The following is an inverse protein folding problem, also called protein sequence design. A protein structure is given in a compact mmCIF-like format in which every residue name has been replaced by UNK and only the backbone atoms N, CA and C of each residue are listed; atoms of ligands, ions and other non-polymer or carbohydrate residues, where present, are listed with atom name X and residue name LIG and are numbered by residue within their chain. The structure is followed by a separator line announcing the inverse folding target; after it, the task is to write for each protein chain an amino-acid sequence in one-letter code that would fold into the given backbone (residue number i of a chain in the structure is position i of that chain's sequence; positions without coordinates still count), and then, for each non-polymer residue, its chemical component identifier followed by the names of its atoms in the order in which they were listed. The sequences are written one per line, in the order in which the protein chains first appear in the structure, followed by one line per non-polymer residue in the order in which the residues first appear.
data_IF_013328639319
#
_entry.id   IF_013328639319
#
_cell.length_a   1.000
_cell.length_b   1.000
_cell.length_c   1.000
_cell.angle_alpha   90.00
_cell.angle_beta   90.00
_cell.angle_gamma   90.00
#
_symmetry.space_group_name_H-M   'P 1'
#
loop_
_entity.id
_entity.type
_entity.pdbx_description
1 polymer ?
#
# COMPACT_ATOMS: atom_id res chain seq x y z
N UNK A 1 -44.84 -34.81 -8.76
CA UNK A 1 -43.43 -33.50 -9.26
C UNK A 1 -42.62 -33.20 -8.14
N UNK A 2 -41.72 -33.52 -8.90
CA UNK A 2 -40.45 -33.14 -7.67
C UNK A 2 -40.02 -32.06 -7.51
N UNK A 3 -39.76 -31.44 -6.71
CA UNK A 3 -39.23 -29.72 -6.38
C UNK A 3 -37.70 -30.23 -6.35
N UNK A 4 -37.29 -29.17 -6.84
CA UNK A 4 -35.30 -29.49 -6.41
C UNK A 4 -34.89 -28.56 -5.78
N UNK A 5 -34.79 -29.22 -4.58
CA UNK A 5 -33.89 -28.40 -3.29
C UNK A 5 -32.59 -28.83 -3.42
N UNK A 6 -32.04 -28.31 -3.90
CA UNK A 6 -30.61 -28.33 -3.75
C UNK A 6 -29.43 -27.05 -4.57
N UNK A 7 -29.42 -26.06 -3.30
CA UNK A 7 -28.04 -24.84 -3.66
C UNK A 7 -28.25 -23.90 -2.56
N UNK A 8 -27.91 -24.38 -1.08
CA UNK A 8 -27.77 -23.51 -0.37
C UNK A 8 -27.24 -23.98 0.64
N UNK A 9 -25.71 -24.76 0.19
CA UNK A 9 -24.60 -25.49 0.82
C UNK A 9 -23.41 -24.97 0.36
N UNK A 10 -22.56 -23.44 -0.13
CA UNK A 10 -21.45 -23.04 0.04
C UNK A 10 -20.90 -21.77 -0.28
N UNK A 11 -21.90 -20.76 0.91
CA UNK A 11 -21.10 -19.90 1.49
C UNK A 11 -20.78 -19.13 2.59
N UNK A 12 -20.95 -20.62 3.59
CA UNK A 12 -20.27 -20.36 5.00
C UNK A 12 -18.60 -20.56 5.56
N UNK A 13 -18.33 -21.20 4.29
CA UNK A 13 -16.90 -21.94 4.81
C UNK A 13 -15.69 -20.68 4.19
N UNK A 14 -16.33 -19.47 3.81
CA UNK A 14 -14.95 -18.53 3.20
C UNK A 14 -15.25 -17.43 4.84
N UNK A 15 -16.07 -17.19 5.53
CA UNK A 15 -16.19 -16.28 6.15
C UNK A 15 -15.33 -16.34 7.41
N UNK A 16 -15.12 -17.26 8.08
CA UNK A 16 -14.45 -17.80 9.34
C UNK A 16 -13.01 -17.60 8.60
N UNK A 17 -12.70 -17.82 7.83
CA UNK A 17 -11.34 -17.58 7.50
C UNK A 17 -10.77 -16.56 7.45
N UNK A 18 -11.28 -15.32 7.42
CA UNK A 18 -11.31 -13.85 7.15
C UNK A 18 -10.81 -13.48 8.76
N UNK A 19 -10.89 -13.97 9.46
CA UNK A 19 -11.26 -13.24 11.35
C UNK A 19 -9.96 -14.30 12.11
N UNK A 20 -9.23 -14.98 11.82
CA UNK A 20 -8.30 -15.38 12.42
C UNK A 20 -6.68 -15.30 12.43
N UNK A 21 -6.14 -14.52 11.97
CA UNK A 21 -5.14 -13.87 11.74
C UNK A 21 -4.56 -13.25 12.73
N UNK A 22 -5.60 -12.08 13.53
CA UNK A 22 -4.71 -11.26 14.57
C UNK A 22 -4.49 -11.56 16.05
N UNK A 23 -3.55 -12.31 16.04
CA UNK A 23 -2.76 -12.98 17.00
C UNK A 23 -1.70 -13.02 17.43
N UNK A 24 -1.19 -12.60 16.49
CA UNK A 24 0.75 -12.90 16.66
C UNK A 24 1.31 -11.35 17.01
N UNK A 25 1.35 -11.09 18.59
CA UNK A 25 1.93 -10.39 19.24
C UNK A 25 3.22 -10.46 18.80
N UNK A 26 3.98 -9.42 18.16
CA UNK A 26 5.00 -8.87 17.79
C UNK A 26 5.58 -9.08 19.72
N UNK A 27 7.04 -8.65 19.28
CA UNK A 27 7.46 -7.39 20.70
C UNK A 27 8.26 -6.61 20.05
N UNK A 28 8.15 -5.82 21.10
CA UNK A 28 7.95 -4.23 20.55
C UNK A 28 9.24 -3.98 19.33
N UNK A 29 10.41 -4.68 19.98
CA UNK A 29 11.93 -4.48 18.88
C UNK A 29 11.71 -5.48 18.21
N UNK A 30 10.84 -6.02 17.43
CA UNK A 30 11.00 -6.92 16.39
C UNK A 30 11.45 -6.31 15.42
N UNK A 31 12.41 -6.95 14.19
CA UNK A 31 12.63 -6.69 13.27
C UNK A 31 12.95 -7.66 12.36
N UNK A 32 12.21 -7.93 11.30
CA UNK A 32 12.74 -9.05 10.41
C UNK A 32 14.22 -9.83 9.86
N UNK A 33 14.30 -10.84 9.98
CA UNK A 33 16.08 -11.00 9.51
C UNK A 33 16.00 -12.12 8.94
N UNK A 34 17.22 -12.47 8.53
CA UNK A 34 17.49 -13.53 7.53
C UNK A 34 17.59 -14.78 7.78
N UNK A 35 17.93 -14.64 9.81
CA UNK A 35 18.26 -15.97 10.33
C UNK A 35 16.98 -16.88 10.51
N UNK A 36 15.60 -16.04 10.49
CA UNK A 36 13.88 -16.92 10.20
C UNK A 36 13.75 -17.30 8.59
N UNK A 37 12.87 -18.36 8.84
CA UNK A 37 12.19 -18.31 7.81
C UNK A 37 11.75 -17.34 6.89
N UNK A 38 11.97 -16.93 5.94
CA UNK A 38 11.63 -16.21 4.86
C UNK A 38 10.02 -15.96 4.61
N UNK A 39 9.14 -14.57 5.26
CA UNK A 39 7.49 -15.08 4.99
C UNK A 39 7.13 -15.42 5.98
N UNK A 40 7.80 -15.65 7.55
CA UNK A 40 7.18 -16.22 8.60
C UNK A 40 5.85 -15.60 8.86
N UNK A 41 4.77 -16.19 9.89
CA UNK A 41 3.91 -15.51 10.04
C UNK A 41 4.02 -14.00 11.28
N UNK A 42 5.31 -13.72 11.84
CA UNK A 42 5.76 -12.59 12.46
C UNK A 42 6.21 -11.94 11.46
N UNK A 43 6.96 -11.82 10.11
CA UNK A 43 7.53 -11.10 9.23
C UNK A 43 5.97 -10.68 8.40
N UNK A 44 5.05 -11.40 8.50
CA UNK A 44 3.99 -10.90 7.36
C UNK A 44 3.23 -10.38 8.38
N UNK A 45 3.23 -9.84 9.58
CA UNK A 45 2.18 -9.05 10.81
C UNK A 45 3.38 -8.26 10.64
N UNK A 46 4.80 -8.27 10.49
CA UNK A 46 5.14 -6.66 11.20
C UNK A 46 5.10 -5.81 9.46
N UNK A 47 5.52 -6.78 8.89
CA UNK A 47 5.02 -5.46 7.20
C UNK A 47 3.39 -5.21 7.67
N UNK A 48 2.47 -6.16 7.85
CA UNK A 48 1.30 -5.66 7.67
C UNK A 48 0.78 -4.58 8.52
N UNK A 49 1.26 -4.27 9.92
CA UNK A 49 1.28 -3.38 10.94
C UNK A 49 2.20 -2.14 10.30
N UNK A 50 3.33 -1.98 9.34
CA UNK A 50 4.28 -1.19 9.05
C UNK A 50 3.08 -0.79 7.93
N UNK A 51 2.11 -1.20 7.06
CA UNK A 51 1.80 -1.27 5.83
C UNK A 51 0.60 -0.24 6.09
N UNK A 52 -0.62 -0.93 7.34
CA UNK A 52 -1.64 -0.35 8.28
C UNK A 52 -0.94 1.03 9.00
N UNK A 53 0.04 1.60 9.44
CA UNK A 53 0.34 2.85 10.04
C UNK A 53 0.54 3.42 8.99
N UNK A 54 1.56 3.11 7.93
CA UNK A 54 1.64 4.00 7.28
C UNK A 54 0.54 4.55 5.74
N UNK A 55 -0.58 3.57 5.83
CA UNK A 55 -1.70 4.11 5.64
C UNK A 55 -2.64 4.96 6.30
N UNK A 56 -2.67 5.21 7.72
CA UNK A 56 -3.26 5.61 8.77
C UNK A 56 -2.51 7.23 8.47
N UNK A 57 -1.25 7.24 8.42
CA UNK A 57 -0.52 8.51 8.06
C UNK A 57 -0.80 9.04 7.56
N UNK A 58 -0.74 8.59 6.09
CA UNK A 58 -1.05 9.50 4.85
C UNK A 58 -2.80 9.71 4.56
N UNK A 59 -3.30 9.26 5.53
CA UNK A 59 -5.03 9.40 5.56
C UNK A 59 -5.25 10.37 6.71
N UNK A 60 -3.98 10.55 7.70
CA UNK A 60 -4.42 11.92 8.12
C UNK A 60 -3.64 12.84 7.41
N UNK A 61 -2.76 12.89 6.97
CA UNK A 61 -2.13 13.92 6.21
C UNK A 61 -3.31 14.55 5.53
N UNK A 62 -3.94 13.81 4.58
CA UNK A 62 -4.55 14.43 3.55
C UNK A 62 -5.82 14.94 4.48
N UNK A 63 -6.51 14.39 5.40
CA UNK A 63 -7.54 14.76 6.02
C UNK A 63 -7.29 16.79 6.42
N UNK A 64 -6.22 16.82 7.24
CA UNK A 64 -5.66 18.19 7.73
C UNK A 64 -5.28 18.91 6.08
N UNK A 65 -5.15 18.90 5.32
CA UNK A 65 -4.72 19.14 3.79
C UNK A 65 -6.31 19.84 3.38
N UNK A 66 -7.13 18.71 3.32
CA UNK A 66 -8.45 19.12 2.88
C UNK A 66 -8.97 20.53 4.38
N UNK A 67 -8.82 20.15 5.04
CA UNK A 67 -9.46 21.25 6.43
C UNK A 67 -8.81 22.40 6.10
N UNK A 68 -7.30 22.86 5.82
CA UNK A 68 -6.79 23.53 5.30
C UNK A 68 -7.33 24.32 4.27
N UNK A 69 -7.65 23.43 3.18
CA UNK A 69 -8.38 23.86 1.86
C UNK A 69 -9.14 25.05 2.20
N UNK A 70 -9.85 23.99 3.09
CA UNK A 70 -11.33 24.54 3.37
C UNK A 70 -11.73 26.08 3.85
N UNK A 71 -10.66 26.00 4.88
CA UNK A 71 -10.26 27.47 5.37
C UNK A 71 -9.67 28.69 4.51
N UNK A 72 -8.66 28.24 3.75
CA UNK A 72 -8.43 29.37 3.07
C UNK A 72 -9.21 29.38 2.30
N UNK A 73 -10.32 28.55 1.43
CA UNK A 73 -11.22 29.31 0.46
C UNK A 73 -12.19 30.30 1.46
N UNK A 74 -12.64 30.35 2.36
CA UNK A 74 -13.22 30.64 3.07
C UNK A 74 -13.11 32.34 3.71
N UNK A 75 -11.51 33.09 3.12
CA UNK A 75 -10.95 34.27 3.09
C UNK A 75 -11.07 34.73 1.67
N UNK A 76 -11.36 35.57 1.44
CA UNK A 76 -11.15 36.38 0.13
C UNK A 76 -9.74 36.78 0.01
N UNK A 77 -8.73 36.68 -0.95
CA UNK A 77 -7.40 37.12 -1.04
C UNK A 77 -7.85 38.60 -1.39
N UNK A 78 -6.80 39.03 -1.70
CA UNK A 78 -6.92 40.27 -1.79
C UNK A 78 -5.99 40.03 -3.78
N UNK A 79 -6.26 41.06 -4.18
CA UNK A 79 -5.73 40.76 -5.79
C UNK A 79 -4.35 40.35 -6.01
N UNK A 80 -3.67 40.72 -5.02
CA UNK A 80 -2.02 40.58 -5.05
C UNK A 80 -1.82 39.37 -4.32
N UNK A 81 -2.77 38.12 -3.43
CA UNK A 81 -2.49 36.90 -3.02
C UNK A 81 -3.19 35.96 -3.65
N UNK A 82 -4.07 36.47 -4.62
CA UNK A 82 -4.65 35.22 -5.60
C UNK A 82 -3.89 34.53 -6.22
N UNK A 83 -3.03 34.90 -6.63
CA UNK A 83 -2.10 34.27 -7.87
C UNK A 83 -1.35 33.36 -6.86
N UNK A 84 -0.87 33.49 -6.15
CA UNK A 84 -0.06 32.77 -4.93
C UNK A 84 -1.17 31.82 -4.61
N UNK A 85 -2.15 32.16 -3.89
CA UNK A 85 -3.08 30.78 -3.04
C UNK A 85 -3.46 29.72 -4.38
N UNK A 86 -3.72 30.44 -5.91
CA UNK A 86 -3.98 29.76 -6.90
C UNK A 86 -2.98 28.69 -6.99
N UNK A 87 -1.37 28.55 -7.11
CA UNK A 87 -0.51 28.07 -6.90
C UNK A 87 -0.56 27.19 -6.16
N UNK A 88 -0.48 27.33 -4.79
CA UNK A 88 -0.17 26.61 -4.02
C UNK A 88 -1.59 25.29 -3.64
N UNK A 89 -2.67 26.06 -3.86
CA UNK A 89 -4.18 24.91 -3.73
C UNK A 89 -3.60 23.76 -5.08
N UNK A 90 -3.01 24.29 -6.01
CA UNK A 90 -3.01 23.01 -7.42
C UNK A 90 -1.39 22.16 -6.74
N UNK A 91 -0.86 22.48 -6.30
CA UNK A 91 0.49 21.80 -5.32
C UNK A 91 -0.23 20.86 -4.51
N UNK A 92 -0.89 21.39 -3.93
CA UNK A 92 -1.56 20.50 -2.53
C UNK A 92 -2.57 19.48 -3.42
N UNK A 93 -3.66 19.75 -4.31
CA UNK A 93 -4.26 19.07 -5.25
C UNK A 93 -3.47 18.14 -6.03
N UNK A 94 -1.93 18.14 -6.25
CA UNK A 94 -1.39 17.23 -7.05
C UNK A 94 -0.36 16.49 -5.78
N UNK A 95 -0.07 16.97 -5.00
CA UNK A 95 0.41 15.90 -3.62
C UNK A 95 -0.59 14.94 -3.40
N UNK A 96 -2.03 15.61 -3.37
CA UNK A 96 -3.10 14.41 -2.35
C UNK A 96 -3.53 13.62 -3.52
N UNK A 97 -3.17 13.53 -4.27
CA UNK A 97 -3.37 12.69 -6.04
C UNK A 97 -2.40 11.83 -6.09
N UNK A 98 -1.12 12.06 -5.43
CA UNK A 98 -0.36 11.02 -5.41
C UNK A 98 -0.14 10.32 -4.55
N UNK A 99 -0.97 10.96 -2.97
CA UNK A 99 -1.07 10.11 -1.69
C UNK A 99 -1.68 9.28 -1.93
N UNK A 100 -2.98 9.46 -2.43
CA UNK A 100 -4.28 8.57 -3.00
C UNK A 100 -4.04 7.61 -3.54
N UNK A 101 -2.73 7.74 -4.87
CA UNK A 101 -2.18 6.76 -5.33
C UNK A 101 -1.41 5.54 -4.62
N UNK A 102 -0.63 6.18 -3.82
CA UNK A 102 0.35 5.74 -2.84
C UNK A 102 -0.74 4.54 -2.11
N UNK A 103 -1.83 5.35 -1.29
CA UNK A 103 -2.26 4.45 -0.46
C UNK A 103 -3.19 3.09 -1.18
N UNK A 104 -3.70 3.28 -2.39
CA UNK A 104 -4.06 2.01 -3.69
C UNK A 104 -3.05 0.83 -3.70
N UNK A 105 -1.75 1.67 -3.30
CA UNK A 105 -0.26 0.36 -3.61
C UNK A 105 -0.16 -0.31 -2.45
N UNK A 106 -0.54 0.45 -1.08
CA UNK A 106 -0.55 -0.28 0.32
C UNK A 106 -1.58 -0.64 -0.07
N UNK A 107 -3.11 -0.92 -0.22
CA UNK A 107 -3.74 -1.60 0.07
C UNK A 107 -3.57 -3.00 -1.22
N UNK A 108 -2.93 -2.73 -2.43
CA UNK A 108 -2.43 -4.26 -3.02
C UNK A 108 -1.61 -4.70 -2.06
N UNK A 109 -0.35 -4.43 -1.49
CA UNK A 109 0.67 -4.85 -0.87
C UNK A 109 -0.50 -5.95 0.61
N UNK A 110 -1.13 -4.97 1.45
CA UNK A 110 -2.04 -5.75 2.41
C UNK A 110 -2.72 -6.94 1.34
N UNK A 111 -3.48 -6.61 0.29
CA UNK A 111 -4.22 -8.00 -0.60
C UNK A 111 -3.01 -8.83 -0.75
N UNK A 112 -1.85 -9.04 -1.33
CA UNK A 112 -0.66 -9.77 -1.17
C UNK A 112 -0.18 -10.49 -0.19
N UNK A 113 -0.56 -9.84 1.16
CA UNK A 113 -0.39 -10.45 2.04
C UNK A 113 -1.13 -11.56 2.50
N UNK A 114 -2.38 -11.04 2.49
CA UNK A 114 -3.72 -12.22 2.58
C UNK A 114 -3.81 -13.58 1.62
N UNK A 115 -2.96 -12.97 0.58
CA UNK A 115 -2.83 -14.37 -0.70
C UNK A 115 -1.59 -15.08 -0.44
N UNK A 116 -0.72 -14.68 0.06
CA UNK A 116 0.23 -15.15 0.63
C UNK A 116 1.54 -14.76 -0.52
N UNK A 117 1.62 -13.79 -1.11
CA UNK A 117 1.97 -13.48 -2.62
C UNK A 117 3.08 -12.45 -2.13
N UNK A 118 3.31 -11.58 -0.59
CA UNK A 118 4.10 -10.91 -0.51
C UNK A 118 5.45 -11.28 -0.27
N UNK A 119 6.19 -10.54 -0.95
CA UNK A 119 7.71 -10.50 -0.35
C UNK A 119 8.52 -10.89 -1.56
N UNK A 120 7.48 -11.49 -2.41
CA UNK A 120 7.98 -12.32 -4.23
C UNK A 120 8.05 -11.74 -5.10
N UNK A 121 8.98 -11.42 -5.95
CA UNK A 121 8.98 -10.67 -7.06
C UNK A 121 8.18 -10.95 -8.60
N UNK A 122 6.93 -10.00 -8.70
CA UNK A 122 6.17 -10.57 -9.71
C UNK A 122 6.49 -10.94 -10.93
N UNK A 123 7.82 -10.59 -11.42
CA UNK A 123 8.10 -10.87 -12.73
C UNK A 123 9.54 -12.24 -12.28
N UNK A 124 10.12 -12.78 -11.58
CA UNK A 124 10.69 -13.68 -11.37
C UNK A 124 10.48 -15.00 -10.66
N UNK A 125 9.38 -14.24 -9.38
CA UNK A 125 8.86 -15.55 -8.62
C UNK A 125 9.65 -15.51 -7.24
N UNK A 126 11.27 -14.54 -7.59
CA UNK A 126 12.32 -14.89 -6.46
C UNK A 126 11.64 -14.17 -5.20
N UNK A 127 12.77 -14.44 -4.13
CA UNK A 127 12.25 -13.35 -2.85
C UNK A 127 12.66 -12.03 -3.19
N UNK A 128 12.28 -11.25 -3.10
CA UNK A 128 12.71 -9.67 -2.70
C UNK A 128 13.09 -9.58 -0.81
N UNK A 129 14.58 -8.87 -1.07
CA UNK A 129 15.37 -9.07 0.26
C UNK A 129 14.75 -8.09 1.26
N UNK A 130 14.39 -8.98 2.37
CA UNK A 130 14.25 -7.78 3.94
C UNK A 130 14.45 -6.38 3.58
N UNK A 131 15.83 -6.04 3.73
CA UNK A 131 16.15 -4.63 3.81
C UNK A 131 15.51 -3.94 2.96
N UNK A 132 14.87 -4.28 1.45
CA UNK A 132 14.43 -3.55 0.27
C UNK A 132 13.06 -3.55 0.71
N UNK A 133 12.34 -4.53 0.91
CA UNK A 133 10.43 -4.70 1.36
C UNK A 133 10.79 -3.85 2.69
N UNK A 134 11.69 -3.53 4.15
CA UNK A 134 11.96 -2.59 4.86
C UNK A 134 11.83 -1.23 4.60
N UNK A 135 12.85 -0.41 3.59
CA UNK A 135 12.72 0.50 3.02
C UNK A 135 12.11 1.16 1.95
N UNK A 136 10.85 0.13 1.40
CA UNK A 136 9.77 0.28 0.33
C UNK A 136 8.99 -0.84 0.23
N UNK A 137 7.75 -1.07 1.55
CA UNK A 137 7.35 -2.02 2.01
C UNK A 137 5.70 -2.33 0.83
N UNK A 138 5.74 -1.35 -0.30
CA UNK A 138 4.90 -1.73 -1.38
C UNK A 138 5.92 -2.30 -2.88
N UNK A 139 7.33 -2.66 -2.65
CA UNK A 139 7.67 -3.01 -3.90
C UNK A 139 7.73 -3.94 -4.58
N UNK A 140 7.28 -4.49 -5.63
CA UNK A 140 7.03 -5.56 -5.98
C UNK A 140 7.58 -6.30 -6.74
N UNK A 141 8.63 -6.30 -7.14
CA UNK A 141 9.77 -6.59 -7.84
C UNK A 141 11.06 -6.57 -7.11
N UNK A 142 11.98 -7.56 -7.60
CA UNK A 142 13.44 -7.77 -6.77
C UNK A 142 14.46 -6.41 -7.47
N UNK A 143 15.32 -6.29 -6.95
CA UNK A 143 16.46 -4.93 -7.74
C UNK A 143 16.66 -5.41 -8.74
N UNK A 144 17.18 -6.77 -8.91
CA UNK A 144 17.70 -7.23 -10.36
C UNK A 144 16.32 -7.08 -11.36
N UNK A 145 15.54 -7.32 -10.98
CA UNK A 145 13.78 -7.44 -12.07
C UNK A 145 13.62 -6.11 -12.29
N UNK A 146 13.94 -4.87 -11.08
CA UNK A 146 13.37 -3.69 -11.62
C UNK A 146 14.82 -2.58 -12.14
N UNK A 147 16.08 -3.11 -12.73
CA UNK A 147 17.26 -2.62 -12.71
C UNK A 147 16.75 -3.15 -14.42
N UNK A 148 16.52 -4.58 -14.64
CA UNK A 148 15.94 -5.38 -16.35
C UNK A 148 15.23 -4.23 -16.85
N UNK A 149 13.85 -4.12 -15.83
CA UNK A 149 12.80 -3.13 -16.67
C UNK A 149 13.04 -1.57 -16.79
N UNK A 150 13.65 -1.06 -16.28
CA UNK A 150 13.96 0.34 -16.18
C UNK A 150 15.47 0.53 -17.27
N UNK A 151 16.05 -0.57 -17.66
CA UNK A 151 17.06 -0.62 -18.57
C UNK A 151 16.22 -0.95 -20.15
N UNK A 152 15.64 -1.79 -19.95
CA UNK A 152 14.61 -1.83 -21.66
C UNK A 152 13.44 -0.70 -21.71
N UNK A 153 12.81 -0.19 -20.49
CA UNK A 153 12.62 1.36 -20.94
C UNK A 153 13.10 2.43 -21.30
N UNK A 154 14.36 2.39 -21.12
CA UNK A 154 14.99 3.83 -21.71
C UNK A 154 15.55 3.30 -22.77
N UNK A 155 15.91 2.06 -23.45
CA UNK A 155 16.23 1.60 -25.31
C UNK A 155 14.92 1.80 -25.59
N UNK A 156 13.72 2.36 -25.15
CA UNK A 156 13.00 2.24 -25.88
C UNK A 156 12.15 3.65 -26.10
N UNK A 157 12.47 4.35 -25.13
CA UNK A 157 12.26 6.28 -25.34
C UNK A 157 13.07 7.49 -26.16
N UNK A 158 14.22 6.08 -26.33
CA UNK A 158 15.12 6.78 -27.81
C UNK A 158 15.02 6.63 -29.00
N UNK A 159 14.29 5.82 -29.17
CA UNK A 159 13.36 5.71 -30.55
C UNK A 159 12.33 6.09 -30.77
#
# INVERSE_FOLDING_TARGET
MFVNVQSKRNNMGQTERANMKQDTLLPEDYRPSDDEPFMNERQQEYFRQKLLNWKMELLAGSKDTIEGLQDSTRNIPDVADRASEETDRALELRTRDRQRKLVSKIDSALRRLDEGEYGYCDVTGEPISLKRLDARPIATMSLEAQERHERREKVHRDD
#
